data_IF_579720271199
#
_entry.id   IF_579720271199
#
_cell.length_a   1.000
_cell.length_b   1.000
_cell.length_c   1.000
_cell.angle_alpha   90.00
_cell.angle_beta   90.00
_cell.angle_gamma   90.00
#
_symmetry.space_group_name_H-M   'P 1'
#
loop_
_entity.id
_entity.type
_entity.pdbx_description
1 polymer ?
#
# COMPACT_ATOMS: atom_id res chain seq x y z
N UNK A 1 -69.04 -36.35 -8.16
CA UNK A 1 -69.01 -36.90 -6.71
C UNK A 1 -68.22 -38.32 -6.69
N UNK A 2 -66.96 -38.60 -6.64
CA UNK A 2 -66.52 -39.36 -5.77
C UNK A 2 -65.42 -40.65 -6.46
N UNK A 3 -64.15 -40.26 -5.89
CA UNK A 3 -63.55 -41.13 -6.47
C UNK A 3 -62.74 -42.32 -6.91
N UNK A 4 -61.25 -42.45 -7.45
CA UNK A 4 -60.53 -43.31 -7.16
C UNK A 4 -59.03 -42.85 -7.87
N UNK A 5 -58.04 -43.02 -6.36
CA UNK A 5 -56.66 -42.99 -6.65
C UNK A 5 -56.79 -44.23 -7.05
N UNK A 6 -55.53 -44.37 -8.07
CA UNK A 6 -54.33 -45.53 -8.44
C UNK A 6 -53.15 -45.09 -8.37
N UNK A 7 -52.50 -45.25 -7.27
CA UNK A 7 -51.07 -45.72 -6.84
C UNK A 7 -50.41 -46.58 -8.00
N UNK A 8 -49.12 -46.19 -8.54
CA UNK A 8 -48.15 -47.19 -8.58
C UNK A 8 -47.15 -46.76 -9.20
N UNK A 9 -45.89 -46.58 -8.52
CA UNK A 9 -44.62 -46.41 -9.14
C UNK A 9 -43.69 -46.40 -10.03
N UNK A 10 -42.65 -45.30 -10.06
CA UNK A 10 -41.77 -45.56 -10.41
C UNK A 10 -40.22 -44.71 -9.55
N UNK A 11 -39.36 -45.81 -9.79
CA UNK A 11 -38.56 -44.99 -8.76
C UNK A 11 -37.42 -44.11 -9.28
N UNK A 12 -36.79 -43.27 -7.90
CA UNK A 12 -35.38 -42.46 -7.87
C UNK A 12 -34.90 -41.72 -8.69
N UNK A 13 -35.17 -40.55 -8.21
CA UNK A 13 -33.54 -39.85 -8.47
C UNK A 13 -33.15 -38.45 -7.28
N UNK A 14 -32.60 -39.09 -6.61
CA UNK A 14 -31.84 -37.75 -5.28
C UNK A 14 -31.20 -37.35 -6.08
N UNK A 15 -31.72 -35.93 -6.52
CA UNK A 15 -30.63 -34.53 -6.88
C UNK A 15 -30.43 -33.92 -5.90
N UNK A 16 -29.89 -33.80 -4.79
CA UNK A 16 -29.42 -33.13 -4.20
C UNK A 16 -29.29 -31.66 -5.04
N UNK A 17 -29.87 -30.43 -4.87
CA UNK A 17 -29.55 -29.32 -5.34
C UNK A 17 -28.82 -28.78 -4.38
N UNK A 18 -27.52 -29.17 -3.92
CA UNK A 18 -26.23 -28.38 -3.96
C UNK A 18 -25.76 -27.27 -4.40
N UNK A 19 -26.58 -25.84 -4.18
CA UNK A 19 -25.91 -25.00 -5.23
C UNK A 19 -24.55 -24.75 -4.41
N UNK A 20 -23.74 -25.40 -4.84
CA UNK A 20 -21.99 -24.59 -4.74
C UNK A 20 -21.84 -23.67 -5.15
N UNK A 21 -22.18 -22.86 -4.01
CA UNK A 21 -21.79 -20.82 -3.84
C UNK A 21 -20.29 -21.54 -3.52
N UNK A 22 -19.50 -21.27 -4.98
CA UNK A 22 -18.76 -21.07 -5.06
C UNK A 22 -18.14 -19.78 -4.80
N UNK A 23 -17.77 -19.19 -3.35
CA UNK A 23 -17.82 -17.79 -2.73
C UNK A 23 -16.43 -17.64 -3.44
N UNK A 24 -16.11 -17.35 -4.18
CA UNK A 24 -14.60 -16.29 -4.97
C UNK A 24 -14.43 -15.34 -3.97
N UNK A 25 -13.49 -15.70 -2.83
CA UNK A 25 -12.91 -14.88 -1.77
C UNK A 25 -11.78 -14.29 -2.49
N UNK A 26 -12.39 -12.87 -2.97
CA UNK A 26 -11.56 -11.98 -3.41
C UNK A 26 -10.67 -11.48 -2.55
N UNK A 27 -9.63 -12.54 -2.10
CA UNK A 27 -8.75 -11.27 -1.04
C UNK A 27 -8.31 -10.61 -1.31
N UNK A 28 -8.74 -9.56 -1.23
CA UNK A 28 -8.32 -7.72 -0.90
C UNK A 28 -6.92 -7.61 -0.11
N UNK A 29 -5.39 -7.77 -0.42
CA UNK A 29 -4.76 -7.92 0.21
C UNK A 29 -4.29 -6.59 0.57
N UNK A 30 -4.54 -6.35 1.92
CA UNK A 30 -4.79 -5.42 2.51
C UNK A 30 -3.71 -5.35 2.87
N UNK A 31 -2.87 -4.36 2.33
CA UNK A 31 -1.36 -3.83 3.07
C UNK A 31 -1.57 -3.38 4.70
N UNK A 32 -0.99 -3.95 5.25
CA UNK A 32 -1.19 -2.74 6.24
C UNK A 32 -0.85 -1.33 5.99
N UNK A 33 -1.62 -0.37 6.65
CA UNK A 33 -0.73 1.15 6.62
C UNK A 33 0.70 1.20 6.66
N UNK A 34 1.49 0.91 5.72
CA UNK A 34 2.67 1.19 6.08
C UNK A 34 3.47 2.67 6.01
N UNK A 35 4.41 3.14 7.11
CA UNK A 35 4.79 3.90 6.99
C UNK A 35 6.13 4.22 5.90
N UNK A 36 6.55 3.21 5.46
CA UNK A 36 7.38 3.10 4.54
C UNK A 36 6.87 2.68 2.84
N UNK A 37 6.79 3.18 2.70
CA UNK A 37 6.26 3.29 0.93
C UNK A 37 7.39 3.64 -0.48
N UNK A 38 6.90 3.28 -1.48
CA UNK A 38 7.18 3.67 -2.56
C UNK A 38 6.61 4.95 -3.06
N UNK A 39 6.98 6.52 -3.05
CA UNK A 39 6.78 7.98 -3.22
C UNK A 39 6.51 8.00 -4.85
N UNK A 40 7.56 7.80 -5.48
CA UNK A 40 7.86 8.77 -6.72
C UNK A 40 8.70 7.42 -7.43
N UNK A 41 8.24 7.41 -8.82
CA UNK A 41 8.66 6.28 -10.16
C UNK A 41 8.96 6.91 -11.50
N UNK A 42 10.08 6.69 -12.03
CA UNK A 42 9.80 7.00 -13.49
C UNK A 42 10.75 5.79 -13.91
N UNK A 43 9.91 5.22 -15.19
CA UNK A 43 10.04 3.70 -15.69
C UNK A 43 9.99 4.13 -17.33
N UNK A 44 9.44 5.25 -17.89
CA UNK A 44 9.27 5.19 -19.68
C UNK A 44 8.95 6.99 -19.97
N UNK A 45 10.05 6.81 -20.88
CA UNK A 45 10.07 8.33 -21.41
C UNK A 45 10.06 8.27 -23.13
N UNK A 46 9.44 9.07 -23.47
CA UNK A 46 9.84 9.50 -25.57
C UNK A 46 11.32 9.01 -25.62
N UNK A 47 11.68 8.50 -26.19
CA UNK A 47 12.85 7.87 -26.95
C UNK A 47 13.59 6.52 -26.45
N UNK A 48 14.55 6.58 -25.84
CA UNK A 48 15.27 5.32 -25.31
C UNK A 48 15.09 6.26 -23.80
N UNK A 49 14.52 5.37 -22.63
CA UNK A 49 14.51 5.48 -20.97
C UNK A 49 15.90 5.64 -20.90
N UNK A 50 15.58 7.04 -19.90
CA UNK A 50 16.48 7.51 -19.31
C UNK A 50 16.10 7.99 -18.09
N UNK A 51 17.27 8.36 -17.21
CA UNK A 51 16.80 9.00 -15.49
C UNK A 51 15.62 7.95 -14.60
N UNK A 52 15.19 6.56 -15.04
CA UNK A 52 14.66 5.82 -14.29
C UNK A 52 14.88 5.76 -12.64
N UNK A 53 14.44 5.77 -12.17
CA UNK A 53 14.17 5.48 -10.76
C UNK A 53 13.20 5.45 -9.71
N UNK A 54 13.29 5.09 -8.77
CA UNK A 54 12.56 4.75 -7.66
C UNK A 54 12.48 5.82 -6.18
N UNK A 55 11.64 6.46 -5.62
CA UNK A 55 11.87 7.02 -4.65
C UNK A 55 11.27 6.17 -3.16
N UNK A 56 11.69 6.18 -2.40
CA UNK A 56 11.15 5.67 -0.83
C UNK A 56 10.70 6.87 -0.20
N UNK A 57 9.52 6.88 0.63
CA UNK A 57 9.52 7.36 1.44
C UNK A 57 9.40 6.86 2.62
N UNK A 58 10.03 7.25 4.17
CA UNK A 58 9.53 7.13 5.35
C UNK A 58 9.78 7.48 6.61
N UNK A 59 9.90 7.35 8.12
CA UNK A 59 10.20 7.90 8.90
C UNK A 59 12.02 8.26 8.79
N UNK A 60 12.17 9.08 8.89
CA UNK A 60 13.58 10.35 9.01
C UNK A 60 14.70 9.26 10.09
N UNK A 61 15.72 9.07 9.27
CA UNK A 61 16.86 8.16 10.47
C UNK A 61 15.97 6.23 10.42
N UNK A 62 15.48 6.15 9.36
CA UNK A 62 15.72 4.95 8.73
C UNK A 62 16.72 4.44 8.35
N UNK A 63 17.19 3.22 8.45
CA UNK A 63 18.63 2.66 7.63
C UNK A 63 17.68 1.72 6.47
N UNK A 64 18.29 1.76 5.20
CA UNK A 64 17.75 0.72 4.24
C UNK A 64 18.64 -0.13 4.27
N UNK A 65 19.67 -0.55 4.64
CA UNK A 65 20.63 -1.36 4.23
C UNK A 65 19.65 -2.78 4.57
N UNK A 66 19.96 -3.58 3.42
CA UNK A 66 19.70 -4.96 3.50
C UNK A 66 17.83 -4.84 2.60
N UNK A 67 17.50 -3.96 2.56
CA UNK A 67 16.27 -4.13 2.42
C UNK A 67 16.27 -4.12 0.26
N UNK A 68 15.27 -4.56 -0.89
CA UNK A 68 15.97 -4.88 -1.55
C UNK A 68 14.77 -3.80 -2.68
N UNK A 69 14.90 -3.46 -3.78
CA UNK A 69 13.88 -3.52 -4.55
C UNK A 69 13.97 -4.91 -5.76
N UNK A 70 12.82 -5.13 -5.90
CA UNK A 70 12.69 -6.84 -6.60
C UNK A 70 11.81 -6.09 -7.83
N UNK A 71 12.33 -6.61 -9.25
CA UNK A 71 11.51 -6.48 -10.53
C UNK A 71 10.99 -6.86 -11.08
N UNK A 72 9.32 -7.44 -11.19
CA UNK A 72 9.12 -8.14 -11.90
C UNK A 72 8.30 -8.31 -13.43
N UNK A 73 8.49 -8.33 -14.28
CA UNK A 73 8.04 -8.92 -15.38
C UNK A 73 6.18 -9.44 -15.58
N UNK A 74 5.57 -8.27 -15.45
CA UNK A 74 3.93 -8.68 -15.58
C UNK A 74 3.86 -9.25 -16.87
N UNK A 75 4.16 -9.77 -17.75
CA UNK A 75 4.33 -11.17 -18.77
C UNK A 75 4.25 -12.56 -18.42
N UNK A 76 4.06 -12.90 -17.41
CA UNK A 76 4.63 -13.73 -16.24
C UNK A 76 4.99 -14.10 -15.17
N UNK A 77 5.31 -12.85 -14.39
CA UNK A 77 5.59 -12.93 -13.20
C UNK A 77 6.54 -13.31 -12.71
N UNK A 78 7.78 -13.21 -13.73
CA UNK A 78 8.86 -13.57 -13.09
C UNK A 78 9.40 -12.45 -12.85
N UNK A 79 10.98 -12.42 -12.08
CA UNK A 79 11.74 -11.86 -11.62
C UNK A 79 12.68 -11.70 -12.72
N UNK A 80 13.33 -10.01 -13.29
CA UNK A 80 13.83 -9.84 -14.08
C UNK A 80 15.45 -8.70 -13.78
N UNK A 81 15.15 -8.94 -12.36
CA UNK A 81 15.93 -7.67 -11.80
C UNK A 81 15.83 -7.52 -10.14
N UNK A 82 16.99 -6.68 -9.51
CA UNK A 82 16.98 -6.33 -8.34
C UNK A 82 18.09 -5.32 -8.36
N UNK A 83 17.56 -4.65 -7.06
CA UNK A 83 18.33 -3.57 -6.73
C UNK A 83 18.52 -3.67 -4.88
N UNK A 84 19.83 -3.65 -4.59
CA UNK A 84 19.96 -3.73 -3.45
C UNK A 84 20.46 -2.08 -2.98
N UNK A 85 19.40 -1.69 -1.46
CA UNK A 85 18.96 -0.85 -0.95
C UNK A 85 19.88 0.08 0.00
N UNK A 86 20.34 0.98 0.31
CA UNK A 86 21.04 1.37 1.18
C UNK A 86 20.79 2.77 1.44
N UNK A 87 21.37 3.06 2.77
CA UNK A 87 21.49 4.57 2.93
C UNK A 87 20.22 4.87 4.40
N UNK A 88 20.41 6.15 4.64
CA UNK A 88 19.38 6.45 5.83
C UNK A 88 18.63 7.75 5.43
N UNK A 89 17.03 7.36 5.55
CA UNK A 89 16.28 7.77 4.90
C UNK A 89 16.82 9.31 5.78
N UNK A 90 16.42 10.83 4.76
CA UNK A 90 17.00 12.00 5.82
C UNK A 90 15.79 12.46 6.09
N UNK A 91 15.64 13.00 7.65
CA UNK A 91 14.80 13.75 7.95
C UNK A 91 14.51 14.81 7.21
N UNK A 92 13.21 15.05 6.49
CA UNK A 92 12.78 16.59 5.75
C UNK A 92 11.58 17.01 6.54
N UNK A 93 10.50 16.62 6.75
CA UNK A 93 9.78 17.03 7.46
C UNK A 93 8.73 16.14 8.32
N UNK A 94 8.42 17.07 9.70
CA UNK A 94 7.40 16.03 10.75
C UNK A 94 7.98 14.72 10.73
N UNK A 95 9.06 14.25 11.00
CA UNK A 95 9.92 12.50 11.39
C UNK A 95 9.80 12.28 10.29
N UNK A 96 9.60 12.52 8.65
CA UNK A 96 9.48 11.90 7.55
C UNK A 96 10.28 12.29 6.83
N UNK A 97 10.82 11.20 5.64
CA UNK A 97 11.71 11.42 4.82
C UNK A 97 12.06 10.88 3.78
N UNK A 98 12.69 11.05 2.80
CA UNK A 98 12.31 10.53 1.13
C UNK A 98 14.01 10.14 0.44
N UNK A 99 14.24 9.02 0.24
CA UNK A 99 15.48 8.41 -0.53
C UNK A 99 15.50 8.36 -1.82
N UNK A 100 15.74 8.69 -2.75
CA UNK A 100 15.75 8.46 -3.86
C UNK A 100 16.89 7.61 -4.43
N UNK A 101 16.53 6.41 -5.63
CA UNK A 101 17.45 4.86 -6.18
C UNK A 101 17.41 5.41 -7.51
N UNK A 102 18.48 5.15 -8.47
CA UNK A 102 18.34 5.22 -9.70
C UNK A 102 18.36 3.75 -10.08
N UNK A 103 17.58 3.35 -10.80
CA UNK A 103 17.03 2.20 -11.40
C UNK A 103 17.28 1.92 -12.94
N UNK A 104 17.87 1.76 -13.90
CA UNK A 104 18.06 1.77 -15.20
C UNK A 104 17.67 0.55 -15.32
N UNK A 105 17.01 0.42 -16.23
CA UNK A 105 16.39 -0.66 -17.32
C UNK A 105 15.31 -1.20 -16.27
N UNK A 106 14.61 -0.66 -16.36
CA UNK A 106 12.99 -0.69 -16.00
C UNK A 106 12.52 -1.11 -17.04
N UNK A 107 11.72 -2.16 -16.85
CA UNK A 107 10.91 -2.15 -18.36
C UNK A 107 9.79 -1.86 -18.78
N UNK A 108 9.23 -1.47 -20.14
CA UNK A 108 8.19 -0.53 -20.15
C UNK A 108 6.97 -1.66 -20.61
N UNK A 109 5.68 -1.64 -20.66
CA UNK A 109 4.86 -2.38 -20.37
C UNK A 109 4.05 -2.81 -18.58
N UNK A 110 3.35 -3.80 -18.71
CA UNK A 110 2.90 -4.51 -17.18
C UNK A 110 4.13 -5.11 -16.80
N UNK A 111 4.55 -3.94 -15.77
CA UNK A 111 5.57 -4.54 -14.76
C UNK A 111 5.41 -4.21 -13.73
N UNK A 112 6.27 -4.89 -13.07
CA UNK A 112 6.30 -3.82 -11.36
C UNK A 112 7.87 -4.18 -10.50
N UNK A 113 7.18 -3.87 -9.48
CA UNK A 113 8.35 -4.33 -8.38
C UNK A 113 7.95 -4.11 -7.30
N UNK A 114 8.81 -5.18 -6.46
CA UNK A 114 8.64 -5.34 -4.83
C UNK A 114 9.64 -4.42 -4.06
N UNK A 115 9.26 -3.75 -3.02
CA UNK A 115 9.62 -3.08 -2.10
C UNK A 115 9.56 -4.68 -1.13
N UNK A 116 10.93 -4.65 -0.73
CA UNK A 116 11.05 -6.03 0.77
C UNK A 116 12.53 -5.64 1.40
N UNK A 117 11.89 -5.72 2.90
CA UNK A 117 12.72 -5.37 3.93
C UNK A 117 14.35 -6.29 3.98
N UNK A 118 14.85 -5.90 5.00
CA UNK A 118 16.20 -6.70 5.56
C UNK A 118 15.43 -8.26 5.99
N UNK A 119 14.12 -8.49 6.44
CA UNK A 119 13.72 -10.07 6.93
C UNK A 119 13.12 -10.54 5.96
N UNK A 120 13.17 -9.75 4.93
CA UNK A 120 12.58 -10.46 3.15
C UNK A 120 11.10 -10.65 3.14
N UNK A 121 10.76 -9.76 4.46
CA UNK A 121 8.98 -9.34 4.37
C UNK A 121 8.84 -8.11 2.89
N UNK A 122 7.98 -8.21 2.07
CA UNK A 122 7.61 -7.34 1.07
C UNK A 122 6.37 -6.43 1.80
N UNK A 123 6.75 -5.41 2.01
CA UNK A 123 6.46 -4.11 2.51
C UNK A 123 5.19 -3.59 1.41
N UNK A 124 5.47 -3.39 0.10
CA UNK A 124 4.46 -3.64 -1.12
C UNK A 124 4.89 -4.02 -2.39
N UNK A 125 4.08 -4.60 -2.92
CA UNK A 125 4.01 -4.79 -4.38
C UNK A 125 2.97 -4.16 -5.66
N UNK A 126 3.83 -3.25 -6.22
CA UNK A 126 3.02 -2.29 -7.34
C UNK A 126 3.57 -2.99 -8.68
N UNK A 127 2.56 -2.34 -9.20
CA UNK A 127 2.92 -2.58 -10.80
C UNK A 127 2.14 -1.21 -11.74
N UNK A 128 2.41 -0.82 -12.81
CA UNK A 128 2.05 0.09 -13.86
C UNK A 128 1.41 -0.73 -15.16
N UNK A 129 0.81 -0.16 -15.89
CA UNK A 129 0.20 -0.51 -16.90
C UNK A 129 -0.93 -1.77 -16.92
N UNK A 130 -0.51 -2.52 -15.86
CA UNK A 130 -1.63 -3.59 -15.22
C UNK A 130 -1.76 -4.06 -13.90
N UNK A 131 -2.20 -5.11 -13.78
CA UNK A 131 -1.66 -5.83 -11.89
C UNK A 131 -1.75 -6.92 -12.59
N UNK A 132 -0.41 -8.18 -11.92
CA UNK A 132 -0.37 -9.38 -12.32
C UNK A 132 0.01 -10.35 -11.08
N UNK A 133 -0.23 -11.19 -11.25
CA UNK A 133 0.52 -11.97 -9.88
C UNK A 133 2.29 -12.33 -10.19
N UNK A 134 3.07 -12.69 -9.17
CA UNK A 134 4.55 -12.92 -8.85
C UNK A 134 4.62 -14.19 -9.21
N UNK A 135 5.09 -14.90 -10.08
CA UNK A 135 5.51 -16.41 -9.96
C UNK A 135 6.91 -17.04 -9.27
N UNK A 136 7.32 -15.92 -8.56
CA UNK A 136 8.98 -15.74 -8.34
C UNK A 136 8.95 -15.29 -7.64
N UNK A 137 10.63 -15.39 -6.36
CA UNK A 137 10.91 -14.31 -5.29
C UNK A 137 10.29 -13.75 -4.35
N UNK A 138 10.33 -12.95 -3.87
CA UNK A 138 9.55 -12.44 -1.87
C UNK A 138 8.00 -11.96 -2.34
N UNK A 139 7.62 -11.45 -3.41
CA UNK A 139 6.12 -11.55 -3.48
C UNK A 139 5.58 -12.76 -4.65
N UNK A 140 6.16 -14.00 -4.24
CA UNK A 140 5.13 -15.07 -4.58
C UNK A 140 3.63 -15.79 -4.70
N UNK A 141 3.23 -15.19 -5.47
CA UNK A 141 1.57 -15.73 -4.96
C UNK A 141 0.94 -14.42 -4.85
N UNK A 142 1.47 -13.30 -4.92
CA UNK A 142 1.05 -11.85 -4.17
C UNK A 142 0.02 -11.48 -5.80
N UNK A 143 -0.73 -10.77 -5.91
CA UNK A 143 -1.11 -10.44 -6.86
C UNK A 143 -0.69 -8.62 -6.84
N UNK A 144 0.06 -7.47 -7.89
CA UNK A 144 0.29 -6.35 -7.53
C UNK A 144 -0.64 -5.63 -7.43
N UNK A 145 -0.60 -4.71 -6.47
CA UNK A 145 -1.84 -3.57 -6.82
C UNK A 145 -1.37 -2.22 -8.17
N UNK A 146 -1.96 -2.50 -8.73
CA UNK A 146 -1.30 -1.14 -10.29
C UNK A 146 -1.59 0.13 -9.86
N UNK A 147 -0.85 1.07 -9.93
CA UNK A 147 -0.49 2.70 -9.73
C UNK A 147 -1.54 3.40 -10.96
N UNK A 148 -1.95 4.23 -10.32
CA UNK A 148 -3.61 4.59 -10.91
C UNK A 148 -3.01 5.56 -12.23
N UNK A 149 -1.97 5.78 -12.30
CA UNK A 149 -1.40 6.32 -13.32
C UNK A 149 -0.31 5.35 -14.28
N UNK A 150 0.61 6.64 -15.46
CA UNK A 150 1.16 5.46 -16.33
C UNK A 150 2.06 6.98 -16.81
N UNK A 151 2.88 6.68 -17.30
CA UNK A 151 4.18 7.09 -18.56
C UNK A 151 4.07 6.34 -19.40
N UNK A 152 4.75 7.06 -20.69
CA UNK A 152 4.94 6.48 -22.24
C UNK A 152 5.35 7.04 -23.06
N UNK A 153 5.31 6.65 -24.36
CA UNK A 153 6.32 7.57 -25.28
C UNK A 153 6.06 9.15 -25.17
N UNK A 154 4.89 9.71 -24.75
CA UNK A 154 4.94 11.09 -24.56
C UNK A 154 5.73 11.63 -23.46
N UNK A 155 6.23 10.54 -22.51
CA UNK A 155 6.34 11.35 -21.12
C UNK A 155 7.75 11.96 -21.05
N UNK A 156 8.07 13.36 -20.80
CA UNK A 156 9.28 13.93 -20.57
C UNK A 156 10.42 13.20 -19.82
N UNK A 157 11.81 12.61 -20.04
CA UNK A 157 12.13 12.58 -19.21
C UNK A 157 12.94 12.91 -17.74
N UNK A 158 12.62 13.70 -17.48
CA UNK A 158 12.25 14.83 -16.33
C UNK A 158 11.22 14.46 -15.58
N UNK A 159 10.20 13.99 -16.12
CA UNK A 159 8.98 14.09 -15.34
C UNK A 159 8.26 12.76 -14.98
N UNK A 160 7.65 12.35 -14.03
CA UNK A 160 7.42 11.08 -13.29
C UNK A 160 6.31 10.72 -12.77
N UNK A 161 6.00 9.77 -11.94
CA UNK A 161 5.05 9.43 -11.19
C UNK A 161 4.92 9.47 -10.34
N UNK A 162 3.99 10.31 -9.59
CA UNK A 162 3.93 11.17 -7.95
C UNK A 162 3.06 10.99 -7.04
N UNK A 163 3.24 9.96 -5.38
CA UNK A 163 2.40 9.99 -4.76
C UNK A 163 1.90 11.78 -4.61
N UNK A 164 0.70 12.44 -4.12
CA UNK A 164 0.29 13.56 -4.01
C UNK A 164 -1.08 13.45 -2.86
N UNK A 165 -1.74 14.38 -2.69
CA UNK A 165 -2.41 14.35 -1.32
C UNK A 165 -1.91 14.81 0.29
N UNK A 166 -2.74 14.20 1.15
CA UNK A 166 -2.19 14.84 2.40
C UNK A 166 -2.14 13.82 3.80
N UNK A 167 -1.23 12.92 4.34
CA UNK A 167 -1.45 11.91 5.51
C UNK A 167 0.28 11.57 5.37
N UNK A 168 0.01 10.10 5.88
CA UNK A 168 1.44 9.71 6.56
C UNK A 168 1.84 8.05 6.31
N UNK A 169 0.33 7.30 5.72
CA UNK A 169 0.65 6.18 5.22
C UNK A 169 0.45 6.14 3.64
N UNK A 170 0.44 5.26 3.39
CA UNK A 170 0.47 4.83 1.90
C UNK A 170 -1.17 5.22 1.17
N UNK A 171 -1.90 4.33 1.90
CA UNK A 171 -3.62 4.98 1.86
C UNK A 171 -3.74 6.10 1.63
N UNK A 172 -3.31 6.90 2.28
CA UNK A 172 -3.55 8.38 2.60
C UNK A 172 -3.21 9.26 1.62
N UNK A 173 -2.69 8.93 0.08
CA UNK A 173 -2.76 9.13 -1.05
C UNK A 173 -2.74 8.68 -2.14
N UNK A 174 -2.48 9.23 -3.44
CA UNK A 174 -3.17 8.89 -4.55
C UNK A 174 -1.86 8.72 -5.79
N UNK A 175 -1.68 8.17 -6.24
CA UNK A 175 -0.47 8.52 -7.69
C UNK A 175 -1.28 9.58 -8.73
N UNK A 176 -0.25 10.30 -9.27
CA UNK A 176 -0.46 11.04 -9.99
C UNK A 176 0.50 11.41 -11.20
N UNK A 177 0.63 12.13 -12.10
CA UNK A 177 1.28 12.46 -13.20
C UNK A 177 0.98 11.38 -14.52
N UNK A 178 1.81 11.72 -15.47
CA UNK A 178 3.53 12.24 -14.95
C UNK A 178 3.74 13.65 -14.97
N UNK A 179 4.79 14.32 -13.55
CA UNK A 179 4.52 15.96 -13.53
C UNK A 179 6.53 15.85 -13.44
N UNK A 180 6.74 16.74 -13.37
CA UNK A 180 8.29 16.62 -13.14
C UNK A 180 8.55 16.50 -11.88
N UNK A 181 9.56 15.41 -11.78
CA UNK A 181 10.52 14.65 -11.10
C UNK A 181 10.61 15.57 -9.51
N UNK A 182 10.48 14.52 -8.46
CA UNK A 182 10.83 15.81 -7.14
C UNK A 182 11.62 14.58 -6.30
N UNK A 183 12.36 13.67 -6.82
CA UNK A 183 13.61 12.62 -6.28
C UNK A 183 14.67 13.54 -5.51
N UNK A 184 14.51 13.31 -4.29
CA UNK A 184 14.77 13.76 -2.62
C UNK A 184 14.42 15.08 -2.39
N UNK A 185 13.31 15.15 -2.63
CA UNK A 185 11.82 15.97 -1.81
C UNK A 185 10.71 15.73 -1.70
N UNK A 186 10.07 16.42 -0.97
CA UNK A 186 8.45 16.28 -0.68
C UNK A 186 7.95 16.47 -2.65
N UNK A 187 7.05 15.69 -3.10
CA UNK A 187 6.71 15.40 -4.47
C UNK A 187 5.43 16.60 -4.13
N UNK A 188 5.08 17.71 -5.74
CA UNK A 188 4.40 19.07 -5.32
C UNK A 188 3.06 18.12 -5.33
N UNK A 189 1.95 18.79 -4.33
CA UNK A 189 0.71 18.56 -3.83
C UNK A 189 0.91 17.41 -2.89
N UNK A 190 2.05 17.10 -2.29
CA UNK A 190 2.20 16.07 -1.68
C UNK A 190 2.06 16.80 -0.15
N UNK A 191 1.54 16.73 0.90
CA UNK A 191 1.26 17.04 2.51
C UNK A 191 1.86 15.69 3.34
N UNK A 192 2.79 15.63 3.97
CA UNK A 192 3.15 14.76 5.53
C UNK A 192 2.63 15.59 6.34
N UNK A 193 1.60 14.65 7.16
CA UNK A 193 1.47 15.38 8.52
C UNK A 193 2.06 14.37 9.46
N UNK A 194 1.94 15.06 10.56
CA UNK A 194 2.93 14.82 12.20
C UNK A 194 1.89 13.53 12.39
N UNK A 195 3.16 12.50 13.04
CA UNK A 195 2.68 11.67 13.20
C UNK A 195 1.89 11.76 14.97
N UNK A 196 0.53 11.32 15.23
CA UNK A 196 -0.65 11.28 16.04
C UNK A 196 0.73 11.31 17.80
N UNK A 197 0.28 12.20 18.13
CA UNK A 197 1.48 12.54 19.49
C UNK A 197 -0.19 11.60 20.54
N UNK A 198 0.46 10.67 20.66
CA UNK A 198 -0.47 9.79 22.10
C UNK A 198 -0.61 10.94 22.95
N UNK A 199 -2.08 11.18 23.11
CA UNK A 199 -2.75 12.07 24.34
C UNK A 199 -2.21 11.43 25.54
N UNK A 200 -1.21 12.53 26.64
CA UNK A 200 -0.62 11.96 27.61
C UNK A 200 -1.77 10.98 28.88
N UNK A 201 -1.35 9.96 29.31
CA UNK A 201 -2.87 8.99 29.55
C UNK A 201 -2.84 9.86 31.25
N UNK A 202 -2.77 11.25 31.74
CA UNK A 202 -3.40 12.13 32.38
C UNK A 202 -4.64 12.68 32.03
N UNK A 203 -4.60 13.06 30.95
CA UNK A 203 -6.15 13.11 30.27
C UNK A 203 -7.21 12.54 30.88
N UNK A 204 -7.31 11.64 31.39
CA UNK A 204 -8.27 11.30 31.35
C UNK A 204 -8.62 10.98 33.36
N UNK A 205 -7.41 11.10 34.20
CA UNK A 205 -7.67 11.77 35.68
C UNK A 205 -7.64 12.94 35.92
N UNK A 206 -7.66 13.98 35.30
CA UNK A 206 -7.66 15.52 35.37
C UNK A 206 -9.65 15.81 35.09
N UNK A 207 -10.48 14.85 34.85
CA UNK A 207 -12.03 15.11 34.84
C UNK A 207 -12.23 14.25 35.85
N UNK A 208 -11.07 12.93 36.41
CA UNK A 208 -12.60 12.12 37.85
C UNK A 208 -12.10 13.02 38.78
N UNK A 209 -11.36 14.11 38.68
CA UNK A 209 -10.22 14.76 40.41
C UNK A 209 -11.53 15.94 40.85
N UNK A 210 -12.81 16.41 39.72
CA UNK A 210 -14.13 17.40 40.56
C UNK A 210 -15.45 16.60 41.26
N UNK A 211 -15.14 15.38 41.37
CA UNK A 211 -16.52 14.88 42.03
C UNK A 211 -16.30 14.78 43.16
N UNK A 212 -15.04 15.05 43.89
CA UNK A 212 -14.78 14.63 45.80
C UNK A 212 -15.11 15.73 46.83
N UNK A 213 -15.47 16.76 46.76
CA UNK A 213 -15.25 17.69 47.80
C UNK A 213 -16.53 18.29 47.99
N UNK A 214 -17.93 17.55 47.73
CA UNK A 214 -19.42 17.92 47.79
C UNK A 214 -20.00 17.33 48.92
N UNK A 215 -19.51 16.78 50.34
CA UNK A 215 -19.88 16.57 51.30
C UNK A 215 -19.39 17.06 52.64
N UNK A 216 -19.63 18.10 53.46
CA UNK A 216 -19.45 18.69 54.39
C UNK A 216 -20.45 19.31 55.50
N UNK A 217 -21.61 19.61 54.56
CA UNK A 217 -22.70 20.29 55.52
C UNK A 217 -22.81 20.06 56.80
N UNK A 218 -22.30 20.79 57.53
CA UNK A 218 -22.05 20.29 58.94
C UNK A 218 -24.01 21.02 59.92
N UNK A 219 -24.67 20.38 59.91
CA UNK A 219 -26.26 20.21 60.68
C UNK A 219 -25.77 20.93 62.36
N UNK A 220 -26.51 22.21 62.24
CA UNK A 220 -26.28 22.49 63.91
C UNK A 220 -27.93 22.08 64.24
N UNK A 221 -27.60 21.38 65.66
CA UNK A 221 -28.72 21.09 66.15
C UNK A 221 -29.36 22.42 67.24
N UNK A 222 -30.21 22.52 66.95
CA UNK A 222 -30.89 23.44 67.84
C UNK A 222 -32.62 23.28 68.14
#
# INVERSE_FOLDING_TARGET
MCHSLSLRHTISYIISTGCLLVALTLSTASFAATAVFLNEIHYDNAGGDSNEGVEIAGPGGLDLSGWRLLLYNGNGGNLYGSYELSGVIPELTEGFGLLAFMTPGLQNGPDGFALVNQLDEVIQFLSYEDSFTATEGAAYGLLSAQIGAEEGTSTAALDSLQLVGSGRFYDDFLWSGPLTHSFGAVNNGQTITPSAVPLPAALPLLLSGIAGFGLLARRRRI
#
